data_IF_922200627646
#
_entry.id   IF_922200627646
#
_cell.length_a   1.000
_cell.length_b   1.000
_cell.length_c   1.000
_cell.angle_alpha   90.00
_cell.angle_beta   90.00
_cell.angle_gamma   90.00
#
_symmetry.space_group_name_H-M   'P 1'
#
loop_
_entity.id
_entity.type
_entity.pdbx_description
1 polymer ?
#
# COMPACT_ATOMS: atom_id res chain seq x y z
N UNK A 1 6.81 -10.74 9.27
CA UNK A 1 6.09 -9.10 8.94
C UNK A 1 4.77 -9.85 8.17
N UNK A 2 4.04 -9.63 9.47
CA UNK A 2 2.68 -10.10 8.45
C UNK A 2 1.65 -8.96 8.99
N UNK A 3 0.47 -8.59 8.11
CA UNK A 3 -0.26 -7.69 8.37
C UNK A 3 -0.35 -6.55 7.28
N UNK A 4 -1.15 -5.59 7.49
CA UNK A 4 -1.51 -4.50 6.58
C UNK A 4 -0.44 -3.90 7.24
N UNK A 5 0.17 -2.92 5.77
CA UNK A 5 1.25 -1.79 5.71
C UNK A 5 0.79 -0.70 5.10
N UNK A 6 1.12 1.03 5.77
CA UNK A 6 1.20 1.87 4.92
C UNK A 6 2.35 2.29 4.72
N UNK A 7 3.25 2.62 3.64
CA UNK A 7 3.89 3.58 3.07
C UNK A 7 3.64 5.47 3.04
N UNK A 8 4.34 5.91 3.80
CA UNK A 8 4.26 7.36 3.64
C UNK A 8 5.36 7.86 3.01
N UNK A 9 4.92 9.05 2.82
CA UNK A 9 5.74 10.20 2.33
C UNK A 9 6.53 10.23 3.25
N UNK A 10 7.91 11.51 2.98
CA UNK A 10 8.99 12.09 3.61
C UNK A 10 7.65 13.36 4.37
N UNK A 11 6.97 14.23 3.72
CA UNK A 11 5.66 14.86 4.04
C UNK A 11 4.46 14.70 4.61
N UNK A 12 4.59 12.80 5.13
CA UNK A 12 3.70 12.51 5.77
C UNK A 12 2.37 12.04 5.48
N UNK A 13 2.35 12.39 4.09
CA UNK A 13 1.45 11.67 3.08
C UNK A 13 1.35 10.34 2.45
N UNK A 14 -0.11 9.78 2.69
CA UNK A 14 -0.01 8.73 2.20
C UNK A 14 0.58 8.20 0.54
N UNK A 15 1.64 7.03 0.73
CA UNK A 15 1.98 7.10 -0.73
C UNK A 15 0.93 5.86 -1.29
N UNK A 16 1.41 4.44 -0.04
CA UNK A 16 1.08 3.23 -0.57
C UNK A 16 0.42 2.57 0.71
N UNK A 17 -0.42 1.79 0.49
CA UNK A 17 -1.20 0.68 1.44
C UNK A 17 -1.39 -1.21 0.97
N UNK A 18 -0.98 -1.89 1.98
CA UNK A 18 -1.55 -3.29 1.44
C UNK A 18 -1.55 -4.08 2.45
N UNK A 19 -1.32 -5.44 2.18
CA UNK A 19 -1.23 -6.63 3.12
C UNK A 19 0.09 -7.04 2.83
N UNK A 20 0.98 -7.30 3.80
CA UNK A 20 2.06 -8.68 3.66
C UNK A 20 1.88 -9.88 4.46
N UNK A 21 2.17 -10.80 3.84
CA UNK A 21 2.31 -12.25 4.10
C UNK A 21 3.77 -13.38 4.12
N UNK A 22 4.18 -13.29 5.22
CA UNK A 22 5.33 -13.39 5.45
C UNK A 22 6.42 -13.20 4.40
N UNK A 23 6.68 -11.60 4.51
CA UNK A 23 7.53 -10.36 3.78
C UNK A 23 7.00 -10.38 2.23
N UNK A 24 6.07 -11.16 1.54
CA UNK A 24 5.79 -11.36 0.31
C UNK A 24 4.35 -9.98 0.20
N UNK A 25 3.86 -9.54 -0.48
CA UNK A 25 2.86 -8.40 -0.70
C UNK A 25 1.84 -9.41 -1.18
N UNK A 26 0.71 -9.21 -0.84
CA UNK A 26 -0.49 -9.94 -0.93
C UNK A 26 -1.87 -8.68 -1.32
N UNK A 27 -2.68 -9.51 -1.67
CA UNK A 27 -3.77 -8.79 -1.83
C UNK A 27 -4.04 -7.78 -2.82
N UNK A 28 -4.91 -6.68 -2.63
CA UNK A 28 -4.98 -5.40 -3.10
C UNK A 28 -3.77 -4.40 -2.58
N UNK A 29 -3.09 -3.39 -3.47
CA UNK A 29 -2.33 -2.67 -3.04
C UNK A 29 -2.75 -1.51 -3.87
N UNK A 30 -3.04 -0.63 -2.86
CA UNK A 30 -3.17 1.06 -3.26
C UNK A 30 -1.96 1.86 -3.56
N UNK A 31 -2.08 2.29 -4.26
CA UNK A 31 -0.90 3.60 -4.68
C UNK A 31 -1.85 5.11 -4.18
N UNK A 32 -1.57 5.90 -3.84
CA UNK A 32 -2.32 7.20 -3.94
C UNK A 32 -1.67 8.11 -4.24
N UNK A 33 -2.53 9.10 -4.24
CA UNK A 33 -1.37 10.70 -5.22
C UNK A 33 -1.01 11.29 -3.75
N UNK A 34 -0.91 12.61 -4.28
CA UNK A 34 -0.06 13.78 -3.06
C UNK A 34 -1.61 14.42 -2.52
N UNK A 35 -2.69 13.91 -3.28
CA UNK A 35 -4.01 14.39 -2.22
C UNK A 35 -4.67 13.29 -1.72
N UNK A 36 -3.92 12.40 -1.73
CA UNK A 36 -4.10 11.69 -0.70
C UNK A 36 -5.64 10.49 -1.56
N UNK A 37 -5.72 10.16 -2.74
CA UNK A 37 -6.75 9.75 -3.66
C UNK A 37 -6.07 8.54 -4.31
N UNK A 38 -7.18 7.56 -4.16
CA UNK A 38 -6.30 6.33 -5.02
C UNK A 38 -5.91 6.44 -6.47
N UNK A 39 -5.06 6.27 -6.75
CA UNK A 39 -3.98 6.36 -8.10
C UNK A 39 -4.19 5.51 -8.79
N UNK A 40 -3.74 4.36 -8.31
CA UNK A 40 -3.45 3.26 -8.92
C UNK A 40 -3.71 1.78 -8.25
N UNK A 41 -4.27 0.97 -7.75
CA UNK A 41 -4.60 -0.33 -7.40
C UNK A 41 -4.06 -1.69 -8.11
N UNK A 42 -3.75 -2.18 -7.45
CA UNK A 42 -2.82 -3.24 -8.03
C UNK A 42 -2.83 -4.75 -7.07
N UNK A 43 -3.18 -6.23 -8.14
CA UNK A 43 -3.69 -7.12 -7.02
C UNK A 43 -2.51 -8.01 -6.78
N UNK A 44 -1.85 -8.27 -6.02
CA UNK A 44 -0.99 -9.35 -5.97
C UNK A 44 -0.96 -10.57 -5.32
N UNK A 45 -2.29 -10.82 -5.49
CA UNK A 45 -2.84 -12.48 -5.25
C UNK A 45 -3.16 -12.87 -3.81
N UNK A 46 -3.49 -13.80 -3.30
CA UNK A 46 -3.50 -13.81 -1.97
C UNK A 46 -2.42 -15.08 -1.56
#
# INVERSE_FOLDING_TARGET
>A
MHGAWKFFRKDGSLMRSGKFNLGKQIGIWTTYDRTGHPHKETDFGS
#
